data_IF_909117096218
#
_entry.id   IF_909117096218
#
_cell.length_a   1.000
_cell.length_b   1.000
_cell.length_c   1.000
_cell.angle_alpha   90.00
_cell.angle_beta   90.00
_cell.angle_gamma   90.00
#
_symmetry.space_group_name_H-M   'P 1'
#
loop_
_entity.id
_entity.type
_entity.pdbx_description
1 polymer ?
#
# COMPACT_ATOMS: atom_id res chain seq x y z
N UNK A 1 -15.17 -14.17 -5.35
CA UNK A 1 -14.90 -14.93 -4.62
C UNK A 1 -14.44 -16.59 -5.14
N UNK A 2 -15.66 -17.06 -5.92
CA UNK A 2 -15.22 -18.57 -6.56
C UNK A 2 -14.14 -18.25 -7.65
N UNK A 3 -13.63 -17.62 -8.42
CA UNK A 3 -12.72 -17.47 -9.27
C UNK A 3 -11.19 -17.53 -8.65
N UNK A 4 -11.21 -16.83 -7.47
CA UNK A 4 -10.08 -16.61 -6.73
C UNK A 4 -9.54 -17.95 -6.14
N UNK A 5 -10.70 -18.59 -5.17
CA UNK A 5 -10.48 -20.02 -4.92
C UNK A 5 -10.32 -21.23 -5.82
N UNK A 6 -10.33 -20.68 -6.84
CA UNK A 6 -10.07 -21.62 -7.78
C UNK A 6 -8.49 -21.63 -8.50
N UNK A 7 -8.51 -20.26 -8.89
CA UNK A 7 -7.16 -19.76 -9.28
C UNK A 7 -5.67 -20.20 -7.94
N UNK A 8 -6.04 -20.03 -7.00
CA UNK A 8 -5.65 -19.92 -5.32
C UNK A 8 -5.54 -21.77 -5.62
N UNK A 9 -5.81 -22.18 -5.75
CA UNK A 9 -5.89 -24.30 -5.37
C UNK A 9 -5.34 -24.15 -6.83
N UNK A 10 -5.73 -23.84 -8.00
CA UNK A 10 -4.76 -24.48 -8.99
C UNK A 10 -3.11 -24.18 -9.20
N UNK A 11 -2.85 -22.56 -8.58
CA UNK A 11 -1.38 -22.59 -8.11
C UNK A 11 -0.44 -23.10 -7.61
N UNK A 12 -1.55 -23.89 -6.04
CA UNK A 12 -0.67 -24.53 -4.89
C UNK A 12 -0.51 -25.95 -5.60
N UNK A 13 -1.49 -26.40 -6.58
CA UNK A 13 -1.97 -27.89 -6.97
C UNK A 13 -0.51 -27.89 -8.14
N UNK A 14 0.21 -26.90 -8.79
CA UNK A 14 1.12 -26.45 -9.14
C UNK A 14 2.66 -25.95 -8.45
N UNK A 15 2.75 -26.61 -7.42
CA UNK A 15 3.96 -26.19 -6.15
C UNK A 15 4.16 -24.37 -6.48
N UNK A 16 3.44 -23.57 -7.15
CA UNK A 16 3.40 -22.17 -7.01
C UNK A 16 2.88 -22.01 -5.60
N UNK A 17 3.79 -21.01 -4.66
CA UNK A 17 3.45 -20.00 -4.03
C UNK A 17 2.91 -19.14 -3.87
N UNK A 18 1.60 -18.63 -3.69
CA UNK A 18 0.35 -17.62 -4.32
C UNK A 18 0.97 -16.61 -2.91
N UNK A 19 1.38 -15.19 -3.43
CA UNK A 19 1.23 -13.99 -3.03
C UNK A 19 0.26 -13.16 -3.36
N UNK A 20 -0.58 -12.84 -2.19
CA UNK A 20 -1.74 -11.83 -2.59
C UNK A 20 -1.64 -10.06 -2.21
N UNK A 21 -2.05 -10.04 -3.02
CA UNK A 21 -2.12 -8.02 -2.70
C UNK A 21 -3.45 -7.83 -2.82
N UNK A 22 -3.82 -7.04 -1.67
CA UNK A 22 -5.44 -6.42 -1.65
C UNK A 22 -5.63 -5.07 -2.45
N UNK A 23 -4.89 -4.62 -3.07
CA UNK A 23 -5.12 -3.54 -3.90
C UNK A 23 -3.82 -3.23 -4.68
N UNK A 24 -4.24 -3.55 -6.26
CA UNK A 24 -3.20 -3.27 -6.71
C UNK A 24 -3.65 -2.15 -8.07
N UNK A 25 -3.49 -0.90 -7.62
CA UNK A 25 -3.79 0.26 -7.92
C UNK A 25 -5.19 0.49 -8.40
N UNK A 26 -6.22 -0.43 -8.32
CA UNK A 26 -7.31 -0.50 -8.81
C UNK A 26 -8.23 0.35 -7.48
N UNK A 27 -9.35 1.09 -7.28
CA UNK A 27 -10.46 1.09 -6.42
C UNK A 27 -11.86 1.49 -6.80
N UNK A 28 -12.93 0.87 -6.60
CA UNK A 28 -14.03 1.10 -7.28
C UNK A 28 -14.33 2.67 -7.37
N UNK A 29 -14.84 2.61 -8.80
CA UNK A 29 -14.95 4.01 -8.95
C UNK A 29 -16.07 4.96 -8.20
N UNK A 30 -16.93 4.12 -7.33
CA UNK A 30 -18.18 4.61 -6.66
C UNK A 30 -17.53 5.28 -5.13
N UNK A 31 -16.74 4.53 -5.22
CA UNK A 31 -15.65 5.05 -3.64
C UNK A 31 -15.21 6.31 -3.67
N UNK A 32 -14.60 6.54 -5.18
CA UNK A 32 -14.01 7.18 -5.42
C UNK A 32 -14.53 8.73 -5.28
N UNK A 33 -16.29 8.57 -6.71
CA UNK A 33 -17.05 9.79 -6.81
C UNK A 33 -17.41 9.42 -5.40
N UNK A 34 -17.65 9.10 -4.55
CA UNK A 34 -18.27 9.41 -3.32
C UNK A 34 -17.56 9.70 -2.18
N UNK A 35 -16.64 9.32 -2.07
CA UNK A 35 -15.63 9.90 -0.88
C UNK A 35 -14.15 10.27 -1.13
N UNK A 36 -13.93 10.51 -2.69
CA UNK A 36 -12.98 10.77 -3.01
C UNK A 36 -11.43 9.92 -2.96
N UNK A 37 -11.89 8.62 -2.82
CA UNK A 37 -10.85 7.62 -2.64
C UNK A 37 -10.16 7.48 -1.32
N UNK A 38 -9.06 7.05 -1.47
CA UNK A 38 -8.30 7.23 0.35
C UNK A 38 -7.80 8.43 0.88
N UNK A 39 -8.77 9.72 0.20
CA UNK A 39 -8.61 10.91 1.11
C UNK A 39 -9.31 10.87 2.24
N UNK A 40 -10.61 9.86 2.20
CA UNK A 40 -11.73 9.63 3.14
C UNK A 40 -11.34 8.27 4.04
N UNK A 41 -10.98 8.64 5.41
CA UNK A 41 -10.84 7.88 6.58
C UNK A 41 -11.91 6.67 5.93
N UNK A 42 -13.47 6.88 6.12
CA UNK A 42 -14.87 5.98 5.15
C UNK A 42 -13.96 4.57 4.50
N UNK A 43 -13.18 5.38 3.26
CA UNK A 43 -12.66 4.11 2.44
C UNK A 43 -11.44 3.28 3.19
N UNK A 44 -10.85 3.76 4.14
CA UNK A 44 -9.40 3.21 5.06
C UNK A 44 -10.51 2.37 5.59
N UNK A 45 -12.17 2.71 6.42
CA UNK A 45 -12.98 1.67 6.98
C UNK A 45 -13.34 0.53 6.56
N UNK A 46 -13.52 0.67 5.02
CA UNK A 46 -14.04 -0.30 4.42
C UNK A 46 -12.83 -1.18 3.79
N UNK A 47 -11.64 -0.84 3.39
CA UNK A 47 -10.85 -1.38 2.64
C UNK A 47 -10.05 -2.38 4.16
N UNK A 48 -10.16 -2.35 5.32
CA UNK A 48 -10.19 -2.90 6.14
C UNK A 48 -11.12 -4.09 6.59
N UNK A 49 -12.39 -4.02 6.33
CA UNK A 49 -13.60 -4.85 6.03
C UNK A 49 -12.90 -5.38 4.96
N UNK A 50 -12.85 -5.29 3.86
CA UNK A 50 -12.46 -6.04 2.62
C UNK A 50 -11.42 -7.35 2.92
N UNK A 51 -10.41 -6.09 3.79
CA UNK A 51 -8.79 -7.17 3.66
C UNK A 51 -9.05 -8.59 4.78
N UNK A 52 -10.27 -8.13 6.09
CA UNK A 52 -10.86 -8.91 6.44
C UNK A 52 -11.39 -9.73 6.31
N UNK A 53 -12.48 -9.82 5.21
CA UNK A 53 -13.31 -10.67 4.42
C UNK A 53 -12.38 -11.68 3.59
N UNK A 54 -11.31 -10.95 3.27
CA UNK A 54 -10.27 -12.01 2.01
C UNK A 54 -9.49 -12.88 3.21
N UNK A 55 -8.81 -12.55 4.40
CA UNK A 55 -8.36 -13.29 5.52
C UNK A 55 -9.17 -14.20 5.67
N UNK A 56 -10.08 -14.17 5.98
CA UNK A 56 -11.23 -15.52 6.25
C UNK A 56 -11.16 -16.28 5.43
N UNK A 57 -11.41 -15.74 4.09
CA UNK A 57 -11.46 -16.43 2.93
C UNK A 57 -10.37 -17.51 2.57
N UNK A 58 -8.66 -16.48 2.37
CA UNK A 58 -8.20 -17.29 2.11
C UNK A 58 -6.96 -17.71 2.55
N UNK A 59 -6.59 -17.02 3.94
CA UNK A 59 -5.83 -16.98 4.88
C UNK A 59 -5.40 -18.62 5.37
N UNK A 60 -5.86 -19.50 5.25
CA UNK A 60 -5.96 -20.77 5.18
C UNK A 60 -4.97 -21.37 4.68
N UNK A 61 -4.51 -20.92 3.09
CA UNK A 61 -3.99 -21.20 1.94
C UNK A 61 -3.15 -20.50 1.23
N UNK A 62 -3.38 -18.97 1.83
CA UNK A 62 -1.99 -17.78 1.42
C UNK A 62 -1.34 -17.20 2.80
N UNK A 63 0.04 -17.44 2.34
CA UNK A 63 1.51 -17.23 3.35
C UNK A 63 1.57 -15.82 3.33
N UNK A 64 1.28 -15.32 1.91
CA UNK A 64 2.09 -13.96 1.53
C UNK A 64 1.07 -13.11 1.20
N UNK A 65 0.87 -11.69 2.29
CA UNK A 65 -0.40 -11.00 1.94
C UNK A 65 0.89 -9.43 1.83
N UNK A 66 -0.03 -8.76 1.01
CA UNK A 66 0.25 -7.25 0.81
C UNK A 66 -0.66 -6.45 0.75
N UNK A 67 -0.82 -5.07 1.84
CA UNK A 67 -2.14 -4.05 1.71
C UNK A 67 -1.67 -3.82 0.42
N UNK A 68 -0.90 -2.99 -0.04
CA UNK A 68 -0.91 -2.13 -1.31
C UNK A 68 0.28 -2.51 -2.35
N UNK A 69 0.16 -2.08 -3.92
CA UNK A 69 0.95 -2.40 -4.66
C UNK A 69 1.65 -1.32 -4.78
N UNK A 70 2.51 -0.33 -4.49
CA UNK A 70 3.53 1.10 -4.81
C UNK A 70 2.58 1.84 -4.55
N UNK A 71 2.63 2.66 -3.13
CA UNK A 71 1.02 3.07 -2.91
C UNK A 71 1.76 4.42 -3.20
N UNK A 72 2.64 4.85 -3.08
CA UNK A 72 3.30 6.67 -3.49
C UNK A 72 3.16 6.47 -5.08
N UNK A 73 4.01 5.40 -5.90
CA UNK A 73 3.93 5.54 -7.21
C UNK A 73 2.51 6.05 -7.95
N UNK A 74 1.05 5.32 -7.25
CA UNK A 74 0.17 5.23 -7.66
C UNK A 74 -0.57 6.42 -7.59
N UNK A 75 -0.07 7.12 -6.09
CA UNK A 75 -0.94 8.39 -5.61
C UNK A 75 -0.45 9.65 -6.72
N UNK A 76 1.05 9.71 -6.61
CA UNK A 76 1.89 10.18 -7.61
C UNK A 76 1.45 10.46 -8.66
N UNK A 77 0.62 9.25 -9.84
CA UNK A 77 0.46 9.59 -10.93
C UNK A 77 -1.20 10.25 -11.31
N UNK A 78 -1.86 9.91 -10.04
CA UNK A 78 -3.08 10.66 -9.75
C UNK A 78 -3.10 11.82 -9.31
N UNK A 79 -2.36 12.16 -8.31
CA UNK A 79 -2.66 13.37 -8.01
C UNK A 79 -1.20 14.80 -7.80
N UNK A 80 -0.15 14.16 -8.32
CA UNK A 80 1.13 15.39 -8.51
C UNK A 80 1.27 15.11 -10.53
N UNK A 81 0.61 14.20 -10.97
CA UNK A 81 1.15 13.91 -12.91
C UNK A 81 -0.38 14.41 -13.67
N UNK A 82 -1.21 14.24 -12.65
CA UNK A 82 -2.71 13.94 -13.45
C UNK A 82 -3.16 12.98 -14.19
N UNK A 83 -2.18 12.05 -14.52
CA UNK A 83 -1.89 11.16 -15.27
C UNK A 83 -3.33 10.10 -15.39
N UNK A 84 -3.94 9.78 -14.48
CA UNK A 84 -5.17 8.96 -13.65
C UNK A 84 -6.36 10.04 -13.46
N UNK A 85 -6.99 9.46 -13.32
CA UNK A 85 -8.38 10.06 -12.96
C UNK A 85 -8.15 10.60 -11.27
N UNK A 86 -8.35 11.87 -11.19
CA UNK A 86 -9.56 12.71 -11.65
C UNK A 86 -9.05 13.65 -12.71
N UNK A 87 -7.85 13.50 -13.37
CA UNK A 87 -6.87 14.22 -14.13
C UNK A 87 -6.98 15.56 -13.68
N UNK A 88 -6.52 15.97 -11.95
CA UNK A 88 -6.55 16.79 -11.45
C UNK A 88 -4.51 16.98 -11.09
N UNK A 89 -4.36 18.58 -10.88
CA UNK A 89 -3.42 17.97 -9.68
C UNK A 89 -3.79 18.83 -8.32
N UNK A 90 -3.38 17.68 -7.28
CA UNK A 90 -3.63 18.02 -5.54
C UNK A 90 -2.56 17.62 -4.78
N UNK A 91 -1.98 18.50 -4.66
CA UNK A 91 -0.56 17.96 -3.50
C UNK A 91 -1.24 17.42 -1.91
N UNK A 92 -2.34 18.24 -1.55
CA UNK A 92 -3.12 18.11 -0.44
C UNK A 92 -3.70 16.56 -0.28
N UNK A 93 -4.38 16.28 -1.60
CA UNK A 93 -4.97 14.77 -2.03
C UNK A 93 -3.64 13.94 -1.59
N UNK A 94 -2.79 13.82 -2.52
CA UNK A 94 -1.34 13.30 -2.45
C UNK A 94 -1.26 13.32 -0.91
N UNK A 95 -0.77 14.26 -0.19
CA UNK A 95 -0.33 13.30 1.05
C UNK A 95 -1.54 12.39 1.99
N UNK A 96 -3.12 13.44 1.71
CA UNK A 96 -4.43 12.78 2.44
C UNK A 96 -4.01 10.95 2.24
N UNK A 97 -3.60 10.91 0.80
CA UNK A 97 -3.93 9.42 0.29
C UNK A 97 -2.75 8.33 0.79
N UNK A 98 -1.45 8.66 0.96
CA UNK A 98 -0.22 8.74 1.42
C UNK A 98 -0.41 8.20 2.93
N UNK A 99 -1.03 8.97 3.81
CA UNK A 99 -1.25 8.65 5.42
C UNK A 99 -2.55 8.24 5.05
N UNK A 100 -3.52 8.09 4.54
CA UNK A 100 -4.31 6.76 5.15
C UNK A 100 -4.10 5.42 4.26
N UNK A 101 -3.47 5.53 3.44
CA UNK A 101 -3.02 4.18 3.21
C UNK A 101 -2.22 3.77 3.79
N UNK A 102 -1.02 4.36 4.63
CA UNK A 102 -0.13 4.02 5.75
C UNK A 102 -1.39 3.43 6.76
N UNK A 103 -1.61 4.27 7.33
CA UNK A 103 -3.24 4.18 8.08
C UNK A 103 -3.65 2.58 8.20
N UNK A 104 -4.73 2.50 6.49
CA UNK A 104 -4.73 1.33 6.12
C UNK A 104 -4.31 -0.13 6.37
N UNK A 105 -2.69 0.25 6.36
CA UNK A 105 -1.85 -0.75 6.31
C UNK A 105 -1.69 -1.37 7.91
N UNK A 106 -1.28 -0.49 8.90
CA UNK A 106 -1.69 -0.95 10.52
C UNK A 106 -2.45 -1.20 10.54
N UNK A 107 -3.74 -1.01 10.59
CA UNK A 107 -5.00 -1.54 10.98
C UNK A 107 -5.15 -2.84 10.29
N UNK A 108 -4.81 -2.93 8.89
CA UNK A 108 -4.99 -4.16 8.43
C UNK A 108 -4.27 -5.58 8.95
N UNK A 109 -2.81 -4.80 9.45
CA UNK A 109 -1.36 -5.24 10.01
C UNK A 109 -2.36 -6.18 11.13
N UNK A 110 -2.78 -5.21 12.06
CA UNK A 110 -3.19 -5.69 13.05
C UNK A 110 -4.47 -6.48 13.39
N UNK A 111 -5.51 -6.19 12.04
CA UNK A 111 -6.44 -7.55 12.12
C UNK A 111 -6.09 -9.15 11.68
N UNK A 112 -4.79 -8.93 10.93
CA UNK A 112 -4.24 -10.15 10.10
C UNK A 112 -3.68 -11.11 11.52
N UNK A 113 -2.62 -10.28 12.91
CA UNK A 113 -2.26 -10.51 13.59
C UNK A 113 -3.10 -11.32 14.67
N UNK A 114 -3.69 -10.49 15.15
CA UNK A 114 -4.73 -10.51 16.18
C UNK A 114 -6.14 -11.18 15.73
N UNK A 115 -6.49 -11.28 14.57
CA UNK A 115 -7.66 -12.21 14.10
C UNK A 115 -7.40 -13.53 13.78
N UNK A 116 -5.88 -14.25 14.08
CA UNK A 116 -5.73 -15.60 13.74
C UNK A 116 -5.53 -15.95 12.60
N UNK A 117 -5.60 -14.93 11.41
CA UNK A 117 -5.39 -15.36 9.98
C UNK A 117 -3.62 -15.74 9.83
N UNK A 118 -2.84 -15.54 10.52
CA UNK A 118 -1.51 -16.16 10.12
C UNK A 118 -1.59 -17.10 10.84
N UNK A 119 -0.81 -18.17 9.08
CA UNK A 119 -0.47 -19.39 9.30
C UNK A 119 0.60 -19.23 9.59
N UNK A 120 1.68 -20.64 9.65
CA UNK A 120 3.17 -21.04 10.07
C UNK A 120 3.96 -20.28 9.02
N UNK A 121 4.65 -19.67 9.21
CA UNK A 121 5.65 -18.94 7.95
C UNK A 121 5.15 -17.71 6.96
N UNK A 122 3.73 -17.32 7.52
CA UNK A 122 3.07 -16.43 7.75
C UNK A 122 3.22 -15.27 7.50
N UNK A 123 3.41 -13.95 5.88
CA UNK A 123 3.91 -12.71 6.20
C UNK A 123 3.05 -11.48 5.60
N UNK A 124 2.78 -10.53 6.28
CA UNK A 124 1.76 -9.43 5.78
C UNK A 124 3.38 -8.25 5.72
N UNK A 125 3.01 -7.48 4.74
CA UNK A 125 3.53 -5.89 4.08
C UNK A 125 3.26 -5.43 3.24
N UNK A 126 3.45 -4.55 2.58
CA UNK A 126 2.88 -3.74 1.51
C UNK A 126 4.58 -3.95 0.56
N UNK A 127 4.14 -3.67 -0.80
CA UNK A 127 4.68 -3.62 -1.94
C UNK A 127 5.56 -2.10 -2.40
N UNK A 128 6.38 -2.14 -1.85
CA UNK A 128 7.61 -0.39 -2.16
C UNK A 128 8.24 -0.10 -3.44
N UNK A 129 8.04 0.38 -4.37
CA UNK A 129 8.80 0.74 -5.21
C UNK A 129 10.17 2.02 -4.75
N UNK A 130 11.15 1.41 -4.65
CA UNK A 130 12.56 2.34 -4.56
C UNK A 130 13.47 2.72 -5.71
N UNK A 131 13.31 4.11 -5.73
CA UNK A 131 14.46 4.66 -6.56
C UNK A 131 15.98 5.46 -5.97
N UNK A 132 16.70 4.79 -6.40
CA UNK A 132 18.27 5.03 -5.28
C UNK A 132 18.51 6.74 -6.05
N UNK A 133 18.15 7.49 -5.17
CA UNK A 133 19.26 8.56 -5.81
C UNK A 133 20.09 9.29 -5.27
N UNK A 134 21.26 9.43 -5.67
CA UNK A 134 22.48 9.76 -5.93
C UNK A 134 22.22 11.55 -6.32
N UNK A 135 23.54 12.41 -5.17
CA UNK A 135 24.03 13.13 -5.42
C UNK A 135 25.19 13.95 -6.42
N UNK A 136 24.25 14.94 -7.18
CA UNK A 136 25.23 15.40 -8.35
C UNK A 136 26.89 15.35 -8.39
N UNK A 137 26.74 16.26 -6.97
CA UNK A 137 28.81 16.08 -6.34
C UNK A 137 28.20 16.01 -4.83
N UNK A 138 30.05 16.79 -4.27
CA UNK A 138 29.60 16.95 -3.07
C UNK A 138 29.36 18.28 -2.11
N UNK A 139 28.45 18.57 -2.91
CA UNK A 139 28.38 20.49 -2.43
C UNK A 139 27.11 20.46 -1.46
N UNK A 140 26.86 20.74 0.03
CA UNK A 140 26.17 20.72 1.06
C UNK A 140 24.77 20.68 -0.03
N UNK A 141 24.06 21.83 -1.15
CA UNK A 141 23.04 21.41 -1.72
C UNK A 141 22.73 20.21 -2.80
N UNK A 142 23.50 19.69 -3.24
CA UNK A 142 23.61 18.07 -3.80
C UNK A 142 22.98 17.22 -2.91
N UNK A 143 23.67 17.02 -1.92
CA UNK A 143 23.68 15.98 -1.04
C UNK A 143 21.99 16.62 0.10
N UNK A 144 21.73 17.45 0.02
CA UNK A 144 20.64 17.84 0.68
C UNK A 144 19.26 17.53 -0.42
N UNK A 145 19.49 17.59 -1.85
CA UNK A 145 18.54 17.80 -2.55
C UNK A 145 18.60 16.18 -2.99
N UNK A 146 19.42 15.39 -2.71
CA UNK A 146 19.49 13.69 -2.76
C UNK A 146 19.13 13.27 -1.74
N UNK A 147 18.94 13.46 -0.46
CA UNK A 147 17.98 13.70 0.74
C UNK A 147 16.73 14.22 0.71
N UNK A 148 16.54 14.75 0.25
CA UNK A 148 14.75 14.77 0.07
C UNK A 148 14.38 14.25 -0.94
N UNK A 149 14.79 14.07 -1.97
CA UNK A 149 14.29 13.04 -2.74
C UNK A 149 14.15 12.09 -1.88
N UNK A 150 15.19 11.36 -1.65
CA UNK A 150 14.99 9.80 -1.02
C UNK A 150 13.71 9.71 -0.04
N UNK A 151 13.69 11.05 0.93
CA UNK A 151 12.95 10.96 1.70
C UNK A 151 11.34 11.55 1.12
N UNK A 152 11.38 12.09 0.18
CA UNK A 152 9.78 12.01 -0.63
C UNK A 152 9.57 11.19 -1.73
N UNK A 153 10.27 10.04 -1.86
CA UNK A 153 9.82 9.13 -2.97
C UNK A 153 9.79 7.30 -2.05
N UNK A 154 10.93 7.30 -1.57
CA UNK A 154 10.83 6.31 -0.85
C UNK A 154 10.69 6.11 1.06
N UNK A 155 11.02 7.10 1.52
CA UNK A 155 10.82 6.98 3.44
C UNK A 155 9.46 7.80 3.56
N UNK A 156 8.54 8.43 2.22
CA UNK A 156 7.65 8.71 3.20
C UNK A 156 6.63 7.81 3.15
N UNK A 157 6.42 6.82 3.17
CA UNK A 157 5.27 5.95 3.34
C UNK A 157 5.39 4.75 4.40
N UNK A 158 7.24 4.67 4.34
CA UNK A 158 7.59 3.87 5.33
C UNK A 158 8.04 4.70 6.74
N UNK A 159 8.16 6.08 7.01
CA UNK A 159 7.80 6.93 8.49
C UNK A 159 6.99 6.30 8.84
N UNK A 160 5.58 5.76 8.27
CA UNK A 160 4.56 5.75 9.36
C UNK A 160 4.38 3.80 9.68
N UNK A 161 5.94 3.51 9.58
CA UNK A 161 5.98 2.07 10.34
C UNK A 161 7.00 2.06 11.31
N UNK A 162 7.99 3.20 11.79
CA UNK A 162 8.44 3.60 12.14
C UNK A 162 8.99 4.31 13.49
N UNK A 163 8.65 4.13 14.96
CA UNK A 163 8.37 4.93 15.94
C UNK A 163 10.09 5.70 15.83
N UNK A 164 11.19 5.28 15.22
CA UNK A 164 11.96 6.18 15.61
C UNK A 164 12.47 7.43 14.87
N UNK A 165 11.41 7.40 13.43
CA UNK A 165 11.48 7.89 12.51
C UNK A 165 10.71 9.51 12.66
N UNK A 166 9.97 9.66 14.06
CA UNK A 166 8.98 10.59 14.23
C UNK A 166 10.23 11.75 15.01
N UNK A 167 11.54 11.34 15.39
CA UNK A 167 12.30 12.28 16.19
C UNK A 167 13.89 12.72 15.71
N UNK A 168 14.12 12.15 14.14
CA UNK A 168 14.82 12.75 13.16
C UNK A 168 14.16 13.91 12.56
#
# INVERSE_FOLDING_TARGET
ANYYDKMLDELIAQGIEPMVCLEHYEIPAELFKKYDGFASKRVVELFVKYAQEAFKRYSHKVKYWFAFNEPVVVQTRIHLDALRYPFYQDSKAWMQWNYNKALATNMIMKVYKEGGYRIAGGKFGTIINVETAYPRGNSPRDLEAADKYDLFYNRIFAVTFDENFTRA
#
